data_IF_060546777739
#
_entry.id   IF_060546777739
#
_cell.length_a   1.000
_cell.length_b   1.000
_cell.length_c   1.000
_cell.angle_alpha   90.00
_cell.angle_beta   90.00
_cell.angle_gamma   90.00
#
_symmetry.space_group_name_H-M   'P 1'
#
loop_
_entity.id
_entity.type
_entity.pdbx_description
1 polymer ?
#
# COMPACT_ATOMS: atom_id res chain seq x y z
N UNK A 1 4.97 11.71 -2.10
CA UNK A 1 5.25 10.66 -1.16
C UNK A 1 6.68 9.16 -2.19
N UNK A 2 7.62 9.96 -2.88
CA UNK A 2 8.22 9.71 -3.48
C UNK A 2 9.57 8.62 -3.41
N UNK A 3 9.09 7.66 -2.61
CA UNK A 3 9.71 6.64 -1.00
C UNK A 3 10.61 5.67 -1.86
N UNK A 4 10.36 4.93 -3.14
CA UNK A 4 10.77 4.22 -3.78
C UNK A 4 11.62 4.75 -5.64
N UNK A 5 11.73 6.02 -5.79
CA UNK A 5 12.68 6.68 -6.72
C UNK A 5 14.41 6.47 -5.89
N UNK A 6 13.98 6.93 -4.32
CA UNK A 6 15.42 7.19 -4.14
C UNK A 6 16.27 6.09 -3.76
N UNK A 7 15.71 4.66 -3.73
CA UNK A 7 16.93 3.73 -3.31
C UNK A 7 16.93 2.66 -4.76
N UNK A 8 16.29 2.99 -5.91
CA UNK A 8 16.31 2.31 -7.12
C UNK A 8 17.67 3.28 -7.72
N UNK A 9 18.23 4.18 -7.70
CA UNK A 9 18.94 5.46 -8.05
C UNK A 9 20.02 5.41 -7.51
N UNK A 10 20.94 5.77 -8.73
CA UNK A 10 22.03 5.51 -8.50
C UNK A 10 22.65 7.08 -7.84
N UNK A 11 23.96 7.48 -7.19
CA UNK A 11 24.22 8.88 -6.93
C UNK A 11 24.34 9.63 -8.05
N UNK A 12 23.79 9.35 -8.95
CA UNK A 12 23.94 10.16 -10.55
C UNK A 12 22.40 10.62 -10.80
N UNK A 13 21.10 10.05 -10.47
CA UNK A 13 19.65 10.14 -10.61
C UNK A 13 19.63 9.33 -11.78
N UNK A 14 20.67 8.18 -11.97
CA UNK A 14 20.27 7.18 -13.00
C UNK A 14 19.53 5.82 -12.50
N UNK A 15 18.90 5.20 -12.61
CA UNK A 15 18.32 3.53 -12.29
C UNK A 15 19.42 2.81 -12.36
N UNK A 16 19.86 1.96 -11.67
CA UNK A 16 21.02 0.78 -11.56
C UNK A 16 20.77 0.20 -12.56
N UNK A 17 21.53 0.23 -13.51
CA UNK A 17 22.05 -0.87 -14.62
C UNK A 17 21.00 -1.68 -15.77
N UNK A 18 18.89 -1.23 -15.33
CA UNK A 18 18.11 -1.87 -15.59
C UNK A 18 17.02 -0.84 -16.10
N UNK A 19 16.91 -0.27 -17.21
CA UNK A 19 15.66 0.45 -17.21
C UNK A 19 14.58 0.07 -16.66
N UNK A 20 14.18 0.52 -16.04
CA UNK A 20 12.90 0.00 -14.87
C UNK A 20 11.87 1.19 -15.52
N UNK A 21 10.93 0.56 -16.02
CA UNK A 21 10.07 1.54 -16.99
C UNK A 21 9.07 2.03 -15.38
N UNK A 22 8.42 3.24 -15.08
CA UNK A 22 7.81 4.01 -14.00
C UNK A 22 6.57 3.16 -14.10
N UNK A 23 6.93 2.27 -13.02
CA UNK A 23 6.00 1.44 -12.16
C UNK A 23 5.19 1.77 -11.33
N UNK A 24 6.09 3.25 -10.02
CA UNK A 24 5.70 3.35 -9.68
C UNK A 24 5.57 5.26 -9.39
N UNK A 25 4.68 5.62 -9.87
CA UNK A 25 4.02 6.54 -9.62
C UNK A 25 2.73 6.36 -9.29
N UNK A 26 2.24 6.20 -7.83
CA UNK A 26 1.11 5.90 -7.16
C UNK A 26 0.98 7.13 -6.54
N UNK A 27 0.83 8.04 -7.67
CA UNK A 27 0.50 9.51 -6.97
C UNK A 27 -1.41 9.52 -7.00
N UNK A 28 -2.05 8.72 -7.49
CA UNK A 28 -3.55 8.83 -8.47
C UNK A 28 -4.43 7.66 -8.05
N UNK A 29 -3.83 6.26 -8.06
CA UNK A 29 -4.95 5.75 -7.85
C UNK A 29 -5.71 5.25 -6.92
N UNK A 30 -5.02 4.35 -5.66
CA UNK A 30 -5.28 3.98 -4.52
C UNK A 30 -5.57 4.35 -3.46
N UNK A 31 -4.28 5.71 -2.93
CA UNK A 31 -4.78 5.89 -1.64
C UNK A 31 -5.94 7.32 -2.00
N UNK A 32 -6.48 7.49 -2.79
CA UNK A 32 -7.12 8.47 -3.23
C UNK A 32 -8.83 7.48 -2.72
N UNK A 33 -9.10 6.64 -2.67
CA UNK A 33 -10.34 5.86 -2.27
C UNK A 33 -10.36 5.68 -0.82
N UNK A 34 -9.01 5.32 0.00
CA UNK A 34 -9.01 5.37 1.47
C UNK A 34 -9.29 6.73 1.55
N UNK A 35 -8.58 8.04 1.15
CA UNK A 35 -8.76 8.95 1.51
C UNK A 35 -10.45 9.53 1.75
N UNK A 36 -11.51 9.05 0.81
CA UNK A 36 -12.73 9.13 0.91
C UNK A 36 -13.23 8.64 2.34
N UNK A 37 -12.77 7.77 2.28
CA UNK A 37 -13.22 6.90 3.81
C UNK A 37 -13.02 7.37 4.99
N UNK A 38 -11.79 7.72 5.06
CA UNK A 38 -10.79 8.64 6.22
C UNK A 38 -11.59 9.92 6.26
N UNK A 39 -11.57 10.49 5.37
CA UNK A 39 -12.82 11.92 5.57
C UNK A 39 -14.05 11.22 6.05
N UNK A 40 -14.98 10.44 5.43
CA UNK A 40 -16.35 10.01 5.86
C UNK A 40 -16.13 9.23 7.26
N UNK A 41 -15.18 8.46 7.89
CA UNK A 41 -15.29 8.34 9.33
C UNK A 41 -15.03 9.55 10.22
N UNK A 42 -14.56 10.77 9.40
CA UNK A 42 -14.26 12.20 10.48
C UNK A 42 -15.40 12.90 10.67
N UNK A 43 -16.05 12.62 9.70
CA UNK A 43 -17.64 13.53 9.30
C UNK A 43 -18.22 12.76 10.40
N UNK A 44 -17.71 10.98 10.49
CA UNK A 44 -19.06 10.15 11.27
C UNK A 44 -18.81 10.58 12.55
N UNK A 45 -17.24 11.07 13.07
CA UNK A 45 -17.19 11.16 14.52
C UNK A 45 -18.09 12.56 15.16
N UNK A 46 -18.29 13.59 14.33
CA UNK A 46 -19.10 14.80 14.50
C UNK A 46 -20.78 14.51 14.54
N UNK A 47 -20.85 13.54 13.91
CA UNK A 47 -22.43 13.01 13.51
C UNK A 47 -23.06 14.39 12.71
N UNK A 48 -24.04 14.40 13.02
CA UNK A 48 -24.87 15.48 12.37
C UNK A 48 -24.20 17.37 12.20
N UNK A 49 -23.40 17.60 13.11
CA UNK A 49 -22.39 19.04 13.06
C UNK A 49 -21.52 18.55 12.14
N UNK A 50 -20.82 17.41 11.03
CA UNK A 50 -19.88 16.84 10.21
C UNK A 50 -20.97 17.28 9.12
N UNK A 51 -22.25 17.54 8.78
CA UNK A 51 -22.87 17.61 7.83
C UNK A 51 -23.57 19.38 8.06
N UNK A 52 -23.24 19.95 8.72
CA UNK A 52 -22.87 21.55 8.47
C UNK A 52 -21.89 22.08 8.12
N UNK A 53 -22.05 23.23 7.39
CA UNK A 53 -21.28 24.03 6.44
C UNK A 53 -20.39 24.52 7.45
N UNK A 54 -20.72 24.69 8.80
CA UNK A 54 -20.22 25.49 10.02
C UNK A 54 -18.70 24.72 10.14
N UNK A 55 -18.54 23.67 9.91
CA UNK A 55 -17.21 22.54 10.57
C UNK A 55 -16.87 22.25 8.53
N UNK A 56 -15.40 21.71 9.27
CA UNK A 56 -14.29 21.66 7.57
C UNK A 56 -15.19 20.24 7.06
N UNK A 57 -15.33 19.09 7.19
CA UNK A 57 -15.11 17.43 7.29
C UNK A 57 -16.52 17.71 5.96
N UNK A 58 -17.43 18.39 5.68
CA UNK A 58 -18.21 18.58 4.26
C UNK A 58 -17.51 18.28 3.48
N UNK A 59 -17.06 19.54 3.17
CA UNK A 59 -16.00 20.76 2.85
C UNK A 59 -14.62 19.72 2.24
N UNK A 60 -14.47 18.71 3.13
CA UNK A 60 -13.01 17.79 3.18
C UNK A 60 -13.90 16.85 1.90
N UNK A 61 -15.10 16.48 2.27
CA UNK A 61 -15.48 14.87 2.08
C UNK A 61 -16.14 15.44 -0.01
N UNK A 62 -16.08 16.79 0.19
CA UNK A 62 -16.28 17.04 -1.35
C UNK A 62 -15.31 17.46 -2.50
N UNK A 63 -13.80 17.88 -1.49
CA UNK A 63 -12.66 18.31 -2.67
C UNK A 63 -12.22 16.88 -2.79
N UNK A 64 -11.97 15.73 -1.47
CA UNK A 64 -11.70 14.80 -1.78
C UNK A 64 -12.14 14.02 -2.64
N UNK A 65 -13.70 14.13 -3.37
CA UNK A 65 -14.47 13.04 -4.45
C UNK A 65 -14.25 13.16 -5.74
N UNK A 66 -13.21 14.32 -5.86
CA UNK A 66 -12.46 14.36 -7.70
C UNK A 66 -11.24 13.23 -7.79
N UNK A 67 -10.89 13.19 -6.73
CA UNK A 67 -9.80 12.40 -6.86
C UNK A 67 -9.57 10.72 -7.36
N UNK A 68 -10.63 10.12 -7.46
CA UNK A 68 -10.69 9.09 -8.13
C UNK A 68 -10.80 8.95 -9.45
N UNK A 69 -11.61 10.05 -9.89
CA UNK A 69 -12.28 10.63 -11.51
C UNK A 69 -11.13 11.32 -12.06
N UNK A 70 -10.38 11.91 -11.43
CA UNK A 70 -9.71 12.84 -11.96
C UNK A 70 -8.38 12.07 -12.91
N UNK A 71 -7.82 12.59 -13.82
CA UNK A 71 -6.58 12.00 -14.30
C UNK A 71 -6.32 10.08 -14.20
N UNK A 72 -7.21 9.91 -14.54
CA UNK A 72 -7.87 8.28 -14.89
C UNK A 72 -8.49 7.84 -13.71
N UNK A 73 -9.92 7.42 -14.27
CA UNK A 73 -10.57 6.40 -12.87
C UNK A 73 -10.16 5.70 -12.58
N UNK A 74 -10.62 4.59 -10.96
CA UNK A 74 -9.64 4.29 -10.05
C UNK A 74 -9.84 2.23 -11.11
N UNK A 75 -10.87 2.11 -12.05
CA UNK A 75 -11.19 0.72 -12.80
C UNK A 75 -9.86 0.89 -13.41
N UNK A 76 -9.45 2.33 -14.70
CA UNK A 76 -8.53 2.56 -15.32
C UNK A 76 -7.27 2.53 -14.48
N UNK A 77 -6.85 3.05 -13.48
CA UNK A 77 -5.75 3.05 -12.94
C UNK A 77 -5.36 1.69 -12.73
N UNK A 78 -6.47 0.83 -12.08
CA UNK A 78 -6.29 -0.31 -11.89
C UNK A 78 -5.96 -1.37 -13.16
N UNK A 79 -6.64 -1.60 -14.45
CA UNK A 79 -6.28 -1.94 -15.64
C UNK A 79 -5.24 -1.60 -16.30
N UNK A 80 -4.29 -0.78 -15.87
CA UNK A 80 -3.11 0.04 -15.90
C UNK A 80 -2.01 -0.66 -15.58
N UNK A 81 -2.19 -0.97 -14.22
CA UNK A 81 -1.35 -1.47 -13.10
C UNK A 81 -1.45 -3.09 -13.17
N UNK A 82 -2.60 -3.82 -13.61
CA UNK A 82 -2.34 -5.28 -13.74
C UNK A 82 -2.08 -5.53 -15.47
N UNK A 83 -2.73 -4.68 -15.99
CA UNK A 83 -2.30 -4.89 -17.62
C UNK A 83 -1.48 -4.51 -18.28
N UNK A 84 -0.31 -3.60 -17.85
CA UNK A 84 0.51 -3.24 -18.42
C UNK A 84 1.49 -2.80 -17.01
N UNK A 85 1.45 -2.17 -16.13
CA UNK A 85 2.50 -1.85 -15.12
C UNK A 85 3.49 -3.35 -15.04
N UNK A 86 2.20 -4.54 -13.98
CA UNK A 86 2.89 -5.35 -13.43
C UNK A 86 3.31 -6.12 -14.29
N UNK A 87 3.08 -6.62 -15.39
CA UNK A 87 3.49 -7.81 -16.59
C UNK A 87 4.67 -7.27 -17.53
N UNK A 88 5.06 -5.69 -17.73
CA UNK A 88 5.76 -4.94 -18.40
C UNK A 88 7.58 -5.37 -18.03
N UNK A 89 8.15 -5.52 -19.08
CA UNK A 89 9.32 -6.09 -18.81
C UNK A 89 9.36 -7.50 -18.47
N UNK A 90 8.71 -8.20 -19.27
CA UNK A 90 8.67 -9.54 -17.80
C UNK A 90 8.54 -9.57 -16.72
N UNK A 91 7.91 -8.62 -16.09
CA UNK A 91 7.45 -8.43 -14.19
C UNK A 91 8.79 -8.33 -13.48
N UNK A 92 9.75 -7.80 -14.14
CA UNK A 92 10.76 -7.08 -13.99
C UNK A 92 11.00 -5.93 -12.75
N UNK A 93 9.77 -5.20 -12.54
CA UNK A 93 9.53 -3.87 -11.88
C UNK A 93 8.50 -4.66 -10.73
N UNK A 94 7.76 -5.34 -10.72
CA UNK A 94 7.06 -6.40 -9.67
C UNK A 94 8.02 -6.84 -8.74
N UNK A 95 8.88 -7.61 -9.25
CA UNK A 95 10.10 -8.68 -8.61
C UNK A 95 10.89 -7.44 -7.80
N UNK A 96 11.33 -6.51 -8.53
CA UNK A 96 11.86 -5.13 -8.03
C UNK A 96 11.30 -4.59 -6.88
N UNK A 97 10.13 -4.20 -6.40
CA UNK A 97 9.60 -3.68 -5.17
C UNK A 97 9.31 -5.69 -4.29
N UNK A 98 9.22 -6.13 -4.68
CA UNK A 98 9.19 -7.62 -3.93
C UNK A 98 10.34 -7.54 -3.22
N UNK A 99 11.82 -7.36 -4.13
CA UNK A 99 13.09 -7.42 -3.29
C UNK A 99 13.47 -6.63 -2.22
N UNK A 100 12.37 -5.01 -2.47
CA UNK A 100 12.59 -4.06 -1.23
C UNK A 100 11.82 -4.04 -0.21
N UNK A 101 10.48 -4.81 -0.43
CA UNK A 101 9.56 -5.11 0.81
C UNK A 101 9.94 -6.26 1.43
N UNK A 102 10.64 -7.75 0.79
CA UNK A 102 11.79 -8.39 1.52
C UNK A 102 12.43 -8.00 2.67
N UNK A 103 13.57 -7.27 2.08
CA UNK A 103 14.93 -6.54 2.43
C UNK A 103 14.22 -5.59 4.06
N UNK A 104 12.94 -5.33 3.91
CA UNK A 104 12.33 -4.82 5.22
C UNK A 104 12.18 -5.51 5.65
N UNK A 105 11.38 -6.59 5.63
CA UNK A 105 10.90 -7.33 6.31
C UNK A 105 11.85 -8.09 6.74
N UNK A 106 12.86 -8.69 6.32
CA UNK A 106 14.80 -9.19 6.77
C UNK A 106 14.73 -8.14 8.05
N UNK A 107 14.79 -7.09 7.89
CA UNK A 107 15.59 -6.87 9.23
C UNK A 107 14.28 -6.07 10.12
N UNK A 108 13.25 -6.07 9.35
CA UNK A 108 11.96 -6.30 11.04
C UNK A 108 12.28 -7.69 11.80
N UNK A 109 12.19 -8.87 10.98
CA UNK A 109 12.32 -10.04 11.89
C UNK A 109 13.60 -9.88 13.24
N UNK A 110 14.25 -9.08 12.83
CA UNK A 110 15.27 -9.34 14.04
C UNK A 110 15.16 -8.32 15.24
N UNK A 111 13.98 -7.80 15.14
CA UNK A 111 13.45 -6.93 16.09
C UNK A 111 11.79 -7.80 16.79
N UNK A 112 11.89 -8.22 18.05
CA UNK A 112 10.91 -8.91 18.65
C UNK A 112 9.46 -8.09 18.38
N UNK A 113 9.65 -7.02 18.50
CA UNK A 113 8.29 -6.55 18.23
C UNK A 113 7.70 -6.20 17.29
N UNK A 114 8.99 -5.90 15.84
CA UNK A 114 8.53 -5.91 14.35
C UNK A 114 7.86 -7.28 13.97
N UNK A 115 8.54 -8.78 14.64
CA UNK A 115 8.49 -10.01 13.76
C UNK A 115 7.13 -10.17 13.82
N UNK A 116 6.24 -10.14 14.57
CA UNK A 116 4.58 -10.31 14.58
C UNK A 116 4.31 -10.22 12.90
N UNK A 117 4.82 -8.10 12.77
CA UNK A 117 3.88 -8.21 11.79
C UNK A 117 4.76 -7.47 10.48
N UNK A 118 6.02 -8.16 11.04
CA UNK A 118 6.85 -8.61 9.36
C UNK A 118 6.28 -10.24 9.00
N UNK A 119 5.66 -10.91 9.95
CA UNK A 119 4.96 -12.35 9.47
C UNK A 119 3.70 -11.86 8.73
N UNK A 120 3.01 -11.20 9.27
CA UNK A 120 1.58 -10.94 8.70
C UNK A 120 2.02 -9.97 7.16
N UNK A 121 2.87 -9.26 7.24
CA UNK A 121 3.36 -8.72 5.41
C UNK A 121 3.73 -9.61 4.58
N UNK A 122 4.49 -11.02 5.13
CA UNK A 122 5.14 -12.01 4.32
C UNK A 122 3.90 -12.26 4.14
N UNK A 123 2.63 -13.27 4.86
CA UNK A 123 1.56 -13.69 4.43
C UNK A 123 0.73 -12.90 3.55
N UNK A 124 0.66 -11.35 3.05
CA UNK A 124 -0.18 -10.76 2.38
C UNK A 124 0.03 -10.59 1.05
N UNK A 125 1.82 -10.30 1.14
CA UNK A 125 2.83 -10.71 0.10
C UNK A 125 3.03 -11.65 -0.95
N UNK A 126 2.72 -12.78 -0.07
CA UNK A 126 2.80 -14.44 -0.80
C UNK A 126 1.20 -14.28 -1.55
N UNK A 127 0.50 -13.97 -0.53
CA UNK A 127 -1.14 -13.92 -1.15
C UNK A 127 -1.41 -13.89 -2.63
N UNK A 128 -0.62 -11.64 -2.59
CA UNK A 128 -0.40 -11.14 -3.86
C UNK A 128 0.55 -11.88 -5.17
N UNK A 129 1.29 -12.73 -4.47
CA UNK A 129 1.95 -13.42 -5.82
C UNK A 129 1.40 -14.52 -6.44
N UNK A 130 0.45 -15.66 -5.69
CA UNK A 130 -0.34 -16.13 -6.01
C UNK A 130 -1.39 -15.91 -7.23
N UNK A 131 -1.72 -14.53 -6.23
CA UNK A 131 -3.40 -14.04 -7.16
C UNK A 131 -2.60 -13.31 -8.46
N UNK A 132 -1.62 -12.86 -8.24
CA UNK A 132 -0.65 -12.16 -9.69
C UNK A 132 -0.30 -13.50 -10.66
N UNK A 133 -0.15 -14.55 -9.98
CA UNK A 133 0.52 -15.93 -10.51
C UNK A 133 -1.36 -16.84 -11.41
N UNK A 134 -1.80 -16.12 -10.73
CA UNK A 134 -3.47 -16.58 -10.93
C UNK A 134 -3.85 -16.11 -12.35
N UNK A 135 -4.10 -14.81 -12.12
CA UNK A 135 -4.15 -13.59 -13.11
C UNK A 135 -3.81 -13.82 -14.31
N UNK A 136 -1.85 -13.78 -14.23
CA UNK A 136 -1.12 -14.23 -15.25
C UNK A 136 -1.76 -15.85 -16.07
N UNK A 137 -2.23 -16.57 -15.53
CA UNK A 137 -2.81 -17.77 -15.96
C UNK A 137 -4.06 -17.66 -16.73
N UNK A 138 -4.77 -16.70 -16.47
CA UNK A 138 -5.77 -16.21 -16.91
C UNK A 138 -5.79 -15.59 -18.74
N UNK A 139 -4.91 -14.83 -17.98
CA UNK A 139 -4.54 -13.53 -19.47
C UNK A 139 -3.87 -15.15 -20.82
N UNK A 140 -2.68 -15.85 -20.30
CA UNK A 140 -2.70 -16.62 -20.71
C UNK A 140 -3.49 -17.86 -21.39
N UNK A 141 -4.44 -17.90 -20.92
CA UNK A 141 -5.42 -18.73 -21.39
C UNK A 141 -6.58 -17.94 -22.42
N UNK A 142 -6.36 -17.26 -23.25
CA UNK A 142 -6.61 -16.02 -24.12
C UNK A 142 -8.33 -15.26 -23.16
N UNK A 143 -8.32 -15.06 -21.95
CA UNK A 143 -9.32 -13.72 -21.44
C UNK A 143 -8.68 -13.25 -20.59
N UNK A 144 -8.57 -11.72 -21.66
CA UNK A 144 -8.46 -10.77 -21.07
C UNK A 144 -9.24 -10.15 -20.27
N UNK A 145 -10.63 -10.23 -20.71
CA UNK A 145 -11.82 -9.84 -20.29
C UNK A 145 -11.69 -10.37 -18.82
N UNK A 146 -12.09 -11.20 -18.56
CA UNK A 146 -11.71 -11.81 -16.92
C UNK A 146 -10.16 -11.59 -16.64
N UNK A 147 -9.27 -11.84 -16.63
CA UNK A 147 -7.99 -11.11 -16.18
C UNK A 147 -8.70 -9.99 -15.70
N UNK A 148 -9.17 -8.98 -16.54
CA UNK A 148 -8.93 -7.53 -16.29
C UNK A 148 -10.52 -7.16 -15.69
N UNK A 149 -10.93 -7.99 -15.07
CA UNK A 149 -12.35 -7.56 -14.52
C UNK A 149 -11.93 -7.63 -12.66
N UNK A 150 -11.06 -8.29 -12.13
CA UNK A 150 -10.22 -7.92 -11.10
C UNK A 150 -9.01 -7.09 -10.68
N UNK A 151 -9.10 -6.14 -11.56
CA UNK A 151 -7.82 -4.94 -11.95
C UNK A 151 -7.87 -3.95 -11.14
N UNK A 152 -9.78 -3.54 -10.11
CA UNK A 152 -9.74 -2.85 -9.15
C UNK A 152 -9.49 -3.57 -7.83
N UNK A 153 -9.80 -4.38 -7.79
CA UNK A 153 -9.19 -5.15 -5.87
C UNK A 153 -7.72 -6.00 -6.07
N UNK A 154 -7.59 -6.15 -6.94
CA UNK A 154 -5.92 -6.01 -7.34
C UNK A 154 -5.21 -4.66 -6.88
N UNK A 155 -5.41 -3.25 -7.68
CA UNK A 155 -4.83 -2.33 -7.39
C UNK A 155 -5.61 -1.98 -5.71
N UNK A 156 -6.33 -2.03 -5.25
CA UNK A 156 -6.57 -1.37 -3.58
C UNK A 156 -5.45 -2.89 -2.90
N UNK A 157 -6.17 -3.88 -3.24
CA UNK A 157 -4.73 -5.19 -2.40
C UNK A 157 -3.34 -4.87 -2.68
N UNK A 158 -2.75 -4.84 -3.74
CA UNK A 158 -1.35 -4.00 -3.89
C UNK A 158 -0.97 -2.46 -3.25
N UNK A 159 -2.66 -2.01 -2.48
CA UNK A 159 -1.70 -0.59 -2.08
C UNK A 159 -1.86 -1.07 -0.80
N UNK A 160 -2.57 -1.44 0.04
CA UNK A 160 -2.75 -2.07 1.16
C UNK A 160 -1.14 -2.70 1.72
N UNK A 161 -1.14 -3.34 1.14
CA UNK A 161 0.47 -4.14 1.18
C UNK A 161 1.58 -3.06 0.97
N UNK A 162 1.26 -1.88 0.10
CA UNK A 162 2.57 -0.87 -0.13
C UNK A 162 2.23 -0.07 1.26
N UNK A 163 1.28 0.13 1.87
CA UNK A 163 1.31 0.83 3.17
C UNK A 163 1.74 0.29 4.51
N UNK A 164 1.12 -1.15 4.57
CA UNK A 164 1.79 -1.70 5.72
C UNK A 164 3.36 -2.16 5.29
N UNK A 165 3.71 -1.85 4.20
CA UNK A 165 5.44 -1.74 3.96
C UNK A 165 5.99 -0.34 4.42
N UNK A 166 5.38 0.37 3.55
CA UNK A 166 5.73 1.56 4.50
C UNK A 166 5.41 2.30 6.35
N UNK A 167 4.56 1.43 6.84
CA UNK A 167 4.60 1.24 8.35
C UNK A 167 5.73 0.40 9.15
N UNK A 168 5.81 -0.64 8.08
CA UNK A 168 7.40 -1.34 8.73
C UNK A 168 7.78 -0.85 8.52
N UNK A 169 9.01 0.31 7.34
CA UNK A 169 9.92 1.12 7.43
C UNK A 169 9.82 2.15 8.65
N UNK A 170 9.16 2.64 8.79
CA UNK A 170 9.03 3.38 9.89
C UNK A 170 8.70 3.03 11.06
N UNK A 171 8.47 1.79 11.84
CA UNK A 171 8.56 1.24 12.85
C UNK A 171 10.20 0.47 12.81
N UNK A 172 10.76 0.46 12.17
CA UNK A 172 12.00 0.32 11.85
C UNK A 172 12.98 1.17 12.38
N UNK A 173 12.84 2.81 11.86
CA UNK A 173 13.58 3.94 12.00
C UNK A 173 12.99 4.41 13.42
N UNK A 174 12.32 3.93 14.14
CA UNK A 174 11.40 4.35 15.14
C UNK A 174 11.83 3.62 15.95
N UNK A 175 12.26 2.20 15.69
CA UNK A 175 13.10 1.41 16.89
C UNK A 175 14.67 1.30 16.86
N UNK A 176 15.31 2.01 15.77
CA UNK A 176 16.58 2.53 15.84
C UNK A 176 16.64 4.25 16.78
N UNK A 177 15.80 4.71 16.58
CA UNK A 177 15.50 5.93 17.85
C UNK A 177 15.80 5.43 18.95
N UNK A 178 14.87 4.52 19.31
CA UNK A 178 14.63 4.37 20.33
C UNK A 178 16.12 3.62 21.06
N UNK A 179 16.83 2.68 19.94
CA UNK A 179 18.16 2.12 20.45
C UNK A 179 19.01 2.88 20.48
N UNK A 180 19.02 4.50 19.70
CA UNK A 180 20.18 5.56 20.12
C UNK A 180 20.04 6.87 21.14
N UNK A 181 18.98 6.72 21.63
CA UNK A 181 18.23 7.14 22.72
C UNK A 181 17.97 8.86 22.27
N UNK A 182 16.26 8.36 22.37
CA UNK A 182 15.52 10.25 21.82
C UNK A 182 15.74 10.72 22.87
N UNK A 183 15.36 12.19 22.41
CA UNK A 183 14.64 13.53 23.45
C UNK A 183 13.63 13.76 24.10
N UNK A 184 12.99 13.49 25.30
CA UNK A 184 12.10 13.21 26.19
C UNK A 184 10.54 13.14 25.48
N UNK A 185 11.12 15.04 25.10
CA UNK A 185 9.88 15.46 24.47
C UNK A 185 9.04 14.62 22.58
N UNK A 186 9.79 13.69 22.12
CA UNK A 186 9.98 12.80 21.07
C UNK A 186 9.05 11.29 21.47
N UNK A 187 9.32 11.12 22.74
CA UNK A 187 8.14 9.82 23.06
C UNK A 187 7.05 9.67 23.07
N UNK A 188 6.11 10.51 22.80
CA UNK A 188 4.72 10.20 22.91
C UNK A 188 4.65 9.99 21.26
N UNK A 189 5.54 11.12 20.34
CA UNK A 189 5.28 10.73 18.81
C UNK A 189 5.74 9.19 18.28
N UNK A 190 6.93 8.34 19.07
CA UNK A 190 7.29 7.56 18.36
C UNK A 190 6.41 6.19 19.20
N UNK A 191 6.06 6.38 20.50
CA UNK A 191 4.73 5.41 20.72
C UNK A 191 3.76 5.35 19.87
N UNK A 192 2.84 6.50 19.67
CA UNK A 192 2.00 6.78 18.77
C UNK A 192 1.81 5.79 17.45
N UNK A 193 3.30 6.68 17.11
CA UNK A 193 3.94 5.94 15.42
C UNK A 193 3.87 4.03 15.82
N UNK A 194 4.05 3.62 16.88
CA UNK A 194 3.97 1.99 17.26
C UNK A 194 2.47 1.73 17.44
N UNK A 195 1.67 2.59 18.04
CA UNK A 195 0.50 1.69 17.93
C UNK A 195 -0.59 2.03 16.73
N UNK A 196 0.02 3.22 16.48
CA UNK A 196 -0.60 3.43 14.90
C UNK A 196 -0.45 1.72 13.71
N UNK A 197 0.58 1.77 14.05
CA UNK A 197 1.33 0.78 12.96
C UNK A 197 0.61 -0.38 13.48
N UNK A 198 0.59 -1.27 14.60
CA UNK A 198 -0.41 -2.21 15.44
C UNK A 198 -1.81 -2.32 14.61
N UNK A 199 -2.13 -0.89 15.15
CA UNK A 199 -3.54 -0.73 14.63
C UNK A 199 -3.87 -1.23 13.25
N UNK A 200 -3.45 -1.02 12.80
CA UNK A 200 -3.18 -1.14 10.93
C UNK A 200 -3.23 -2.75 10.52
N UNK A 201 -1.98 -2.73 10.90
CA UNK A 201 -1.82 -4.51 10.90
C UNK A 201 -2.52 -5.33 11.57
N UNK A 202 -3.74 -4.92 12.42
CA UNK A 202 -4.34 -5.75 13.54
C UNK A 202 -5.38 -6.44 12.83
N UNK A 203 -5.89 -7.47 13.50
CA UNK A 203 -7.34 -7.94 12.95
C UNK A 203 -8.14 -7.82 12.25
N UNK A 204 -8.86 -6.00 12.20
CA UNK A 204 -10.15 -5.92 12.17
C UNK A 204 -10.19 -4.90 11.66
N UNK A 205 -8.63 -4.40 10.57
CA UNK A 205 -8.40 -3.34 10.26
C UNK A 205 -8.80 -3.19 8.65
N UNK A 206 -7.06 -3.57 8.25
CA UNK A 206 -7.06 -3.44 6.66
C UNK A 206 -6.51 -4.50 5.74
N UNK A 207 -4.89 -5.08 6.41
CA UNK A 207 -4.48 -5.35 6.09
C UNK A 207 -4.95 -7.52 6.20
N UNK A 208 -5.77 -7.48 7.18
CA UNK A 208 -6.29 -9.14 7.44
C UNK A 208 -7.02 -9.66 6.13
N UNK A 209 -7.88 -8.42 5.11
CA UNK A 209 -9.17 -8.65 4.64
C UNK A 209 -8.35 -9.41 3.54
N UNK A 210 -7.05 -8.73 3.12
CA UNK A 210 -6.15 -8.87 2.02
C UNK A 210 -5.55 -10.61 2.49
N UNK A 211 -5.41 -10.92 3.48
CA UNK A 211 -4.67 -11.97 4.06
C UNK A 211 -5.47 -13.08 3.79
N UNK A 212 -6.35 -13.26 4.14
CA UNK A 212 -7.41 -14.10 3.70
C UNK A 212 -8.94 -13.84 2.81
N UNK A 213 -8.10 -13.75 1.23
CA UNK A 213 -9.06 -14.16 0.18
C UNK A 213 -9.40 -15.43 0.74
N UNK A 214 -11.03 -15.02 0.59
CA UNK A 214 -11.51 -16.88 0.73
C UNK A 214 -10.85 -17.84 -0.63
N UNK A 215 -10.86 -19.12 0.09
CA UNK A 215 -10.43 -20.45 -0.89
C UNK A 215 -11.34 -20.02 -2.13
N UNK A 216 -11.22 -19.09 -3.15
CA UNK A 216 -12.08 -19.62 -4.14
C UNK A 216 -11.84 -20.71 -4.83
N UNK A 217 -12.57 -21.75 -4.44
CA UNK A 217 -12.63 -22.96 -4.95
C UNK A 217 -13.32 -22.58 -6.56
N UNK A 218 -12.42 -22.34 -7.62
CA UNK A 218 -12.79 -22.03 -9.10
C UNK A 218 -13.25 -23.13 -9.96
#
# INVERSE_FOLDING_TARGET
MSIIFSSCLDNNLKFKSVSLPPIILFNDGPYIVMGIHSVSQGLQCLGRYGYCDEFPPEQFYRDVRIHPIHEGTTSIQGMDLLGRKVTMQKGKAFTCLLEEINKTILAATEDSELMPLAKELIGAVENLKKVTAHLMGIAAKGSPDLFLADATLYLEAFSIIGIAWQWLKQGLAVREAIKKGFKSNEQNFYEDKLYTMRFFFGNHSFLPLYRDFPDVNF
#
